data_IF_405648701813
#
_entry.id   IF_405648701813
#
_cell.length_a   1.000
_cell.length_b   1.000
_cell.length_c   1.000
_cell.angle_alpha   90.00
_cell.angle_beta   90.00
_cell.angle_gamma   90.00
#
_symmetry.space_group_name_H-M   'P 1'
#
loop_
_entity.id
_entity.type
_entity.pdbx_description
1 polymer ?
#
# COMPACT_ATOMS: atom_id res chain seq x y z
N UNK A 1 -4.44 22.74 13.34
CA UNK A 1 -4.85 22.93 14.10
C UNK A 1 -6.61 22.48 14.09
N UNK A 2 -7.16 22.57 12.72
CA UNK A 2 -8.96 21.89 13.13
C UNK A 2 -9.08 20.57 13.54
N UNK A 3 -7.85 19.63 12.84
CA UNK A 3 -8.55 18.15 13.20
C UNK A 3 -7.60 17.83 14.23
N UNK A 4 -7.81 18.39 15.48
CA UNK A 4 -7.16 18.39 16.87
C UNK A 4 -8.57 19.13 17.72
N UNK A 5 -8.88 19.93 16.97
CA UNK A 5 -10.21 20.98 17.39
C UNK A 5 -11.12 19.85 17.48
N UNK A 6 -11.40 19.41 16.22
CA UNK A 6 -12.66 18.51 16.20
C UNK A 6 -13.12 17.44 17.48
N UNK A 7 -11.28 16.97 17.91
CA UNK A 7 -12.06 15.99 19.05
C UNK A 7 -11.44 16.56 20.71
N UNK A 8 -11.28 17.60 20.37
CA UNK A 8 -10.86 18.29 21.87
C UNK A 8 -12.47 18.24 22.96
N UNK A 9 -13.26 18.22 22.07
CA UNK A 9 -14.74 18.53 22.77
C UNK A 9 -15.80 17.47 22.32
N UNK A 10 -15.65 16.48 22.17
CA UNK A 10 -16.69 15.21 21.53
C UNK A 10 -17.40 14.94 22.85
N UNK A 11 -18.20 14.15 22.76
CA UNK A 11 -19.29 14.30 21.52
C UNK A 11 -19.65 15.77 21.11
N UNK A 12 -20.32 16.06 20.05
CA UNK A 12 -20.92 16.97 19.59
C UNK A 12 -20.99 18.49 19.99
N UNK A 13 -19.76 18.65 19.72
CA UNK A 13 -19.32 19.53 20.37
C UNK A 13 -19.09 20.17 19.11
N UNK A 14 -18.92 22.01 19.07
CA UNK A 14 -18.31 22.90 17.74
C UNK A 14 -16.94 23.46 18.45
N UNK A 15 -16.02 23.75 18.47
CA UNK A 15 -14.72 23.98 18.97
C UNK A 15 -14.03 25.15 18.02
N UNK A 16 -14.32 25.99 18.38
CA UNK A 16 -13.06 27.54 17.85
C UNK A 16 -11.78 27.54 18.34
N UNK A 17 -10.55 27.45 17.64
CA UNK A 17 -9.43 28.06 18.42
C UNK A 17 -8.72 28.62 17.68
N UNK A 18 -8.83 30.62 18.03
CA UNK A 18 -7.51 31.88 17.75
C UNK A 18 -6.55 30.89 17.93
N UNK A 19 -5.52 31.86 16.88
CA UNK A 19 -4.09 31.37 16.66
C UNK A 19 -3.59 31.96 18.21
N UNK A 20 -4.07 33.31 18.99
CA UNK A 20 -3.50 33.79 19.90
C UNK A 20 -4.16 32.89 21.01
N UNK A 21 -5.07 31.82 21.17
CA UNK A 21 -5.70 30.71 22.00
C UNK A 21 -4.81 29.58 22.38
N UNK A 22 -3.79 29.10 21.38
CA UNK A 22 -3.11 27.26 21.28
C UNK A 22 -1.88 27.49 22.13
N UNK A 23 -1.57 28.95 22.35
CA UNK A 23 -0.58 28.60 23.95
C UNK A 23 -1.30 28.54 25.30
N UNK A 24 -3.03 28.77 25.47
CA UNK A 24 -3.27 28.14 26.62
C UNK A 24 -3.93 27.02 26.62
N UNK A 25 -4.87 26.86 25.45
CA UNK A 25 -5.65 25.61 25.23
C UNK A 25 -4.81 24.31 24.72
N UNK A 26 -4.08 24.58 24.03
CA UNK A 26 -3.59 23.26 23.14
C UNK A 26 -1.83 22.99 23.63
N UNK A 27 -1.27 23.89 23.69
CA UNK A 27 0.48 23.62 24.37
C UNK A 27 0.12 22.69 25.87
N UNK A 28 -1.16 22.89 26.84
CA UNK A 28 -1.13 21.80 27.41
C UNK A 28 -0.80 20.62 27.68
N UNK A 29 -1.54 20.50 26.20
CA UNK A 29 -1.80 18.97 26.13
C UNK A 29 -0.52 17.90 25.67
N UNK A 30 -0.65 16.69 26.24
CA UNK A 30 0.21 15.54 25.36
C UNK A 30 0.79 15.57 23.99
N UNK A 31 2.09 15.75 23.57
CA UNK A 31 2.30 15.80 22.30
C UNK A 31 2.21 14.36 21.55
N UNK A 32 1.54 13.79 22.08
CA UNK A 32 0.63 12.70 21.29
C UNK A 32 -0.48 12.74 20.76
N UNK A 33 -1.12 14.28 21.07
CA UNK A 33 -2.11 14.33 20.60
C UNK A 33 -2.51 15.51 19.69
N UNK A 34 -1.10 15.79 19.24
CA UNK A 34 -0.73 16.37 18.18
C UNK A 34 -0.80 15.46 17.03
N UNK A 35 -1.52 15.32 15.66
CA UNK A 35 -1.33 15.22 14.41
C UNK A 35 0.11 14.66 13.89
N UNK A 36 0.26 13.48 13.48
CA UNK A 36 1.41 13.20 12.92
C UNK A 36 2.31 12.10 14.08
N UNK A 37 2.22 12.99 15.75
CA UNK A 37 2.56 12.43 16.58
C UNK A 37 2.79 10.38 16.87
N UNK A 38 2.92 10.13 16.18
CA UNK A 38 2.98 8.25 16.56
C UNK A 38 3.59 7.84 17.50
N UNK A 39 3.51 6.70 18.20
CA UNK A 39 4.24 5.87 19.11
C UNK A 39 5.71 5.99 18.96
N UNK A 40 6.04 5.38 18.05
CA UNK A 40 7.76 6.27 17.74
C UNK A 40 8.10 7.65 17.80
N UNK A 41 7.48 8.36 17.40
CA UNK A 41 7.65 9.93 17.62
C UNK A 41 7.79 10.28 19.09
N UNK A 42 6.70 9.79 19.76
CA UNK A 42 6.25 9.99 21.31
C UNK A 42 7.44 9.59 22.13
N UNK A 43 7.83 8.38 21.61
CA UNK A 43 9.32 7.47 22.68
C UNK A 43 10.34 8.89 22.16
N UNK A 44 10.59 9.04 21.09
CA UNK A 44 11.76 10.15 20.64
C UNK A 44 11.95 11.33 21.14
N UNK A 45 10.67 12.16 21.52
CA UNK A 45 10.35 13.43 22.07
C UNK A 45 10.42 12.88 23.37
N UNK A 46 10.10 11.83 24.20
CA UNK A 46 10.50 11.79 25.55
C UNK A 46 11.60 12.17 26.17
N UNK A 47 12.49 10.70 25.47
CA UNK A 47 13.82 10.79 25.49
C UNK A 47 14.85 12.17 26.17
N UNK A 48 13.91 12.97 25.17
CA UNK A 48 14.40 13.92 25.46
C UNK A 48 13.43 15.61 26.00
N UNK A 49 12.95 15.05 27.04
CA UNK A 49 11.92 15.35 28.07
C UNK A 49 10.48 16.56 27.27
N UNK A 50 9.99 16.21 26.55
CA UNK A 50 9.06 16.83 24.96
C UNK A 50 8.05 15.74 25.42
N UNK A 51 7.13 16.69 26.19
CA UNK A 51 6.06 15.63 27.04
C UNK A 51 4.76 16.47 26.27
N UNK A 52 4.45 17.85 25.75
CA UNK A 52 3.55 18.36 25.91
C UNK A 52 3.51 19.36 24.21
N UNK A 53 2.83 19.25 23.86
CA UNK A 53 2.33 19.93 22.77
C UNK A 53 3.44 21.89 23.11
N UNK A 54 3.91 22.30 24.13
CA UNK A 54 3.92 23.80 24.25
C UNK A 54 5.45 22.77 24.61
N UNK A 55 5.65 22.34 24.88
CA UNK A 55 7.39 21.40 24.61
C UNK A 55 7.99 21.32 23.48
N UNK A 56 7.55 20.68 22.58
CA UNK A 56 7.86 20.68 21.25
C UNK A 56 7.38 22.23 20.25
N UNK A 57 6.55 23.06 21.03
CA UNK A 57 6.65 24.27 19.80
C UNK A 57 7.88 25.32 20.36
N UNK A 58 8.42 24.95 21.71
CA UNK A 58 9.42 26.09 22.25
C UNK A 58 11.14 24.63 21.85
N UNK A 59 10.85 23.54 21.84
CA UNK A 59 12.35 22.87 21.12
C UNK A 59 12.72 23.85 20.05
N UNK A 60 14.08 23.65 19.86
CA UNK A 60 14.73 24.32 18.59
C UNK A 60 14.39 22.96 17.73
N UNK A 61 14.03 23.92 16.44
CA UNK A 61 13.62 23.45 15.05
C UNK A 61 14.56 22.51 14.52
N UNK A 62 15.92 22.63 15.04
CA UNK A 62 17.08 22.61 14.42
C UNK A 62 17.34 21.26 15.17
N UNK A 63 17.02 21.10 16.92
CA UNK A 63 17.40 19.61 17.31
C UNK A 63 16.28 18.70 17.13
N UNK A 64 14.63 19.09 17.25
CA UNK A 64 13.63 18.27 16.43
C UNK A 64 14.56 17.80 15.07
N UNK A 65 15.06 18.13 14.14
CA UNK A 65 15.55 17.69 12.63
C UNK A 65 16.50 17.22 12.80
N UNK A 66 17.54 16.91 13.92
CA UNK A 66 18.56 15.80 13.94
C UNK A 66 17.86 14.65 14.40
N UNK A 67 16.97 14.68 15.35
CA UNK A 67 16.64 13.45 15.93
C UNK A 67 15.46 12.71 14.97
N UNK A 68 14.13 13.37 14.42
CA UNK A 68 13.45 13.03 13.58
C UNK A 68 13.49 13.21 12.28
N UNK A 69 14.66 14.20 11.83
CA UNK A 69 14.67 14.45 10.17
C UNK A 69 13.51 15.36 9.71
N UNK A 70 13.58 15.64 8.37
CA UNK A 70 12.37 16.40 7.82
C UNK A 70 10.78 16.62 8.71
N UNK A 71 10.47 15.02 9.59
CA UNK A 71 9.03 15.26 10.55
C UNK A 71 9.28 16.27 11.56
N UNK A 72 10.63 15.87 12.53
CA UNK A 72 10.62 17.00 13.20
C UNK A 72 10.44 18.27 12.99
N UNK A 73 11.18 19.05 11.82
CA UNK A 73 10.34 20.42 11.31
C UNK A 73 9.33 20.60 11.21
N UNK A 74 8.31 19.17 10.43
CA UNK A 74 6.99 19.22 10.33
C UNK A 74 6.27 19.65 11.59
N UNK A 75 6.58 18.66 13.25
CA UNK A 75 6.14 18.76 13.86
C UNK A 75 6.32 19.93 14.78
N UNK A 76 7.53 20.86 14.63
CA UNK A 76 7.41 21.82 15.08
C UNK A 76 6.78 23.01 15.17
N UNK A 77 6.21 23.19 13.25
CA UNK A 77 5.53 23.77 12.57
C UNK A 77 4.05 23.59 12.88
N UNK A 78 3.96 22.35 12.87
CA UNK A 78 2.30 21.68 13.18
C UNK A 78 2.48 22.58 14.98
N UNK A 79 3.39 22.05 15.65
CA UNK A 79 2.90 22.45 17.16
C UNK A 79 2.75 24.37 17.18
N UNK A 80 2.97 25.01 16.31
CA UNK A 80 3.11 26.19 16.27
C UNK A 80 2.07 27.00 15.68
N UNK A 81 1.10 26.07 14.88
CA UNK A 81 0.45 26.78 14.18
C UNK A 81 0.65 27.48 12.55
N UNK A 82 1.74 26.69 11.90
CA UNK A 82 2.55 27.11 10.86
C UNK A 82 2.51 25.98 9.43
N UNK A 83 1.03 25.71 10.08
CA UNK A 83 0.95 25.01 8.86
C UNK A 83 0.21 25.51 7.79
N UNK A 84 1.05 25.60 6.44
CA UNK A 84 0.42 26.62 5.80
C UNK A 84 -0.46 25.17 4.89
N UNK A 85 -0.75 24.21 4.42
CA UNK A 85 -1.13 23.31 3.62
C UNK A 85 -2.32 23.68 3.21
N UNK A 86 -2.73 23.36 1.75
CA UNK A 86 -4.20 24.13 0.88
C UNK A 86 -4.95 23.11 1.45
N UNK A 87 -5.91 23.02 1.79
CA UNK A 87 -7.07 22.14 1.53
C UNK A 87 -7.57 22.16 0.09
N UNK A 88 -7.06 20.69 -0.18
CA UNK A 88 -7.47 20.55 -1.53
C UNK A 88 -9.36 20.39 -1.60
N UNK A 89 -9.91 20.77 -2.76
CA UNK A 89 -11.30 20.78 -3.05
C UNK A 89 -11.91 19.30 -3.09
N UNK A 90 -13.15 19.55 -2.42
CA UNK A 90 -13.83 18.07 -2.12
C UNK A 90 -14.28 17.33 -3.62
N UNK A 91 -13.53 16.07 -3.79
CA UNK A 91 -13.50 15.47 -5.20
C UNK A 91 -12.48 14.88 -5.90
N UNK A 92 -11.34 16.10 -5.69
CA UNK A 92 -10.19 16.11 -6.37
C UNK A 92 -9.14 14.87 -5.63
N UNK A 93 -8.78 13.84 -5.94
CA UNK A 93 -7.94 12.82 -5.48
C UNK A 93 -6.71 12.88 -6.39
N UNK A 94 -5.34 13.13 -6.28
CA UNK A 94 -4.26 12.91 -6.52
C UNK A 94 -4.25 11.56 -7.18
N UNK A 95 -3.63 11.61 -8.02
CA UNK A 95 -3.37 9.96 -9.25
C UNK A 95 -2.78 9.09 -8.06
N UNK A 96 -2.40 8.10 -8.02
CA UNK A 96 -1.98 7.24 -6.88
C UNK A 96 -0.37 6.96 -7.23
N UNK A 97 0.50 7.12 -6.50
CA UNK A 97 1.82 7.26 -6.78
C UNK A 97 2.46 5.81 -6.56
N UNK A 98 1.31 4.88 -6.06
CA UNK A 98 2.06 3.43 -6.03
C UNK A 98 0.35 2.48 -6.38
N UNK A 99 0.26 1.46 -6.48
CA UNK A 99 -1.21 0.46 -6.21
C UNK A 99 -0.31 -0.68 -5.89
N UNK A 100 -1.39 -1.38 -4.46
CA UNK A 100 -0.52 -2.18 -4.19
C UNK A 100 -1.79 -2.84 -3.29
N UNK A 101 -1.58 -4.76 -3.18
CA UNK A 101 -2.57 -5.43 -2.33
C UNK A 101 -1.46 -6.49 -1.64
N UNK A 102 -2.24 -6.40 -0.51
CA UNK A 102 -1.35 -7.61 0.31
C UNK A 102 -2.28 -8.39 0.96
N UNK A 103 -1.96 -9.24 1.65
CA UNK A 103 -2.39 -9.90 2.73
C UNK A 103 -1.85 -10.53 3.57
N UNK A 104 -2.79 -10.77 4.73
CA UNK A 104 -2.00 -11.53 6.33
C UNK A 104 -2.73 -12.87 6.29
N UNK A 105 -1.89 -13.96 6.05
CA UNK A 105 -3.04 -14.99 6.01
C UNK A 105 -3.51 -15.82 6.36
N UNK A 106 -4.77 -16.82 6.49
CA UNK A 106 -4.93 -17.62 7.78
C UNK A 106 -4.24 -18.40 8.85
N UNK A 107 -3.25 -18.94 7.85
CA UNK A 107 -2.32 -19.76 8.16
C UNK A 107 -0.75 -19.09 7.50
N UNK A 108 0.30 -19.54 8.28
CA UNK A 108 1.73 -18.90 7.44
C UNK A 108 1.50 -20.24 6.38
N UNK A 109 1.83 -19.29 5.21
CA UNK A 109 2.41 -20.26 3.80
C UNK A 109 3.74 -20.54 4.29
N UNK A 110 4.06 -22.28 3.47
CA UNK A 110 5.49 -23.21 3.38
C UNK A 110 5.10 -24.08 2.23
N UNK A 111 6.41 -23.48 1.56
CA UNK A 111 6.95 -24.50 0.55
C UNK A 111 6.91 -23.00 -0.43
N UNK A 112 7.53 -23.75 -1.73
CA UNK A 112 7.49 -22.67 -3.09
C UNK A 112 5.61 -22.44 -3.70
N UNK A 113 5.04 -23.76 -3.80
CA UNK A 113 3.61 -23.33 -4.40
C UNK A 113 3.05 -22.91 -3.26
N UNK A 114 2.88 -22.57 -1.93
CA UNK A 114 1.76 -22.01 -1.74
C UNK A 114 2.05 -20.70 -1.45
N UNK A 115 3.66 -20.01 -1.44
CA UNK A 115 3.80 -18.78 -1.18
C UNK A 115 3.78 -18.57 -2.63
N UNK A 116 4.06 -18.90 -3.72
CA UNK A 116 3.97 -18.56 -5.00
C UNK A 116 2.44 -18.51 -5.23
N UNK A 117 1.44 -19.12 -5.14
CA UNK A 117 -0.15 -19.28 -5.38
C UNK A 117 -0.26 -17.58 -4.32
N UNK A 118 -0.18 -17.52 -3.32
CA UNK A 118 -0.15 -16.08 -2.89
C UNK A 118 0.50 -14.99 -3.49
N UNK A 119 1.44 -15.64 -3.72
CA UNK A 119 2.41 -14.38 -4.72
C UNK A 119 1.26 -13.72 -6.24
N UNK A 120 0.79 -15.16 -7.04
CA UNK A 120 0.10 -14.94 -8.04
C UNK A 120 -1.39 -14.22 -7.99
N UNK A 121 -1.78 -14.57 -6.76
CA UNK A 121 -3.40 -14.03 -6.56
C UNK A 121 -3.13 -12.37 -6.15
N UNK A 122 -2.27 -12.23 -5.14
CA UNK A 122 -1.57 -10.33 -4.76
C UNK A 122 -1.46 -10.01 -6.51
N UNK A 123 -0.81 -10.27 -7.45
CA UNK A 123 -0.45 -10.03 -8.94
C UNK A 123 -1.34 -9.82 -9.74
N UNK A 124 -2.43 -10.57 -9.44
CA UNK A 124 -3.44 -10.72 -10.49
C UNK A 124 -4.30 -9.50 -9.68
N UNK A 125 -4.97 -9.59 -8.76
CA UNK A 125 -5.30 -8.47 -8.01
C UNK A 125 -4.75 -6.61 -7.94
N UNK A 126 -3.25 -6.79 -8.18
CA UNK A 126 -1.91 -5.55 -8.95
C UNK A 126 -2.55 -5.25 -10.00
N UNK A 127 -2.52 -5.90 -10.89
CA UNK A 127 -3.50 -5.87 -11.90
C UNK A 127 -4.03 -5.14 -12.50
N UNK A 128 -5.27 -6.01 -12.18
CA UNK A 128 -6.68 -5.27 -12.45
C UNK A 128 -6.80 -4.44 -11.38
N UNK A 129 -6.14 -3.85 -10.63
CA UNK A 129 -5.98 -2.20 -10.60
C UNK A 129 -5.25 -1.03 -11.13
N UNK A 130 -4.42 -1.54 -11.87
CA UNK A 130 -4.00 -0.79 -12.44
C UNK A 130 -4.88 -0.68 -13.91
N UNK A 131 -5.32 -1.72 -14.13
CA UNK A 131 -5.83 -1.83 -15.48
C UNK A 131 -7.06 -0.54 -15.21
N UNK A 132 -7.90 -0.62 -13.95
CA UNK A 132 -8.99 0.21 -13.29
C UNK A 132 -8.62 1.86 -13.45
N UNK A 133 -7.37 2.38 -12.97
CA UNK A 133 -6.94 3.43 -12.90
C UNK A 133 -6.02 3.98 -14.18
N UNK A 134 -6.26 3.00 -15.62
CA UNK A 134 -5.62 3.13 -16.54
C UNK A 134 -4.11 3.64 -16.63
N UNK A 135 -3.24 2.26 -15.91
CA UNK A 135 -2.24 2.89 -15.25
C UNK A 135 -1.22 1.86 -15.55
N UNK A 136 -0.02 1.84 -15.90
CA UNK A 136 1.00 0.55 -15.94
C UNK A 136 2.35 0.90 -15.03
N UNK A 137 2.85 -0.03 -14.81
CA UNK A 137 4.01 0.34 -13.51
C UNK A 137 5.32 0.07 -13.98
N UNK A 138 6.40 0.45 -13.82
CA UNK A 138 7.82 0.45 -14.12
C UNK A 138 8.72 -0.43 -13.34
N UNK A 139 8.10 -0.44 -11.83
CA UNK A 139 8.51 -0.94 -10.32
C UNK A 139 7.77 -2.10 -9.96
N UNK A 140 7.77 -3.27 -9.43
CA UNK A 140 7.30 -3.88 -8.71
C UNK A 140 7.85 -4.59 -7.07
N UNK A 141 7.61 -3.70 -6.28
CA UNK A 141 8.03 -4.46 -4.81
C UNK A 141 7.43 -5.46 -3.84
N UNK A 142 7.93 -6.02 -3.51
CA UNK A 142 7.62 -7.17 -2.59
C UNK A 142 7.73 -7.26 -1.03
N UNK A 143 6.71 -7.16 -0.03
CA UNK A 143 7.03 -7.17 0.82
C UNK A 143 6.56 -7.92 1.48
N UNK A 144 8.38 -8.86 2.32
CA UNK A 144 7.13 -10.58 2.99
C UNK A 144 7.46 -10.53 4.57
N UNK A 145 6.68 -10.42 5.56
CA UNK A 145 6.38 -10.60 6.93
C UNK A 145 6.49 -12.42 7.81
N UNK A 146 8.09 -12.45 8.30
CA UNK A 146 7.56 -13.89 9.29
C UNK A 146 6.65 -13.60 10.24
N UNK A 147 6.75 -14.68 10.52
CA UNK A 147 5.85 -15.16 12.15
C UNK A 147 6.30 -14.01 12.78
N UNK A 148 7.85 -14.01 13.32
CA UNK A 148 8.73 -13.10 14.45
C UNK A 148 8.18 -11.83 13.84
N UNK A 149 7.09 -10.94 13.07
CA UNK A 149 6.69 -9.68 12.00
C UNK A 149 7.74 -9.17 12.19
N UNK A 150 8.89 -10.04 11.80
CA UNK A 150 10.02 -9.05 11.31
C UNK A 150 9.93 -8.78 9.34
N UNK A 151 10.09 -7.92 8.77
CA UNK A 151 9.76 -7.35 7.72
C UNK A 151 10.82 -7.49 6.65
N UNK A 152 10.93 -8.07 5.67
CA UNK A 152 11.90 -7.84 4.75
C UNK A 152 11.11 -6.94 3.42
N UNK A 153 11.68 -6.44 2.65
CA UNK A 153 11.45 -5.52 1.34
C UNK A 153 12.40 -5.53 0.27
N UNK A 154 11.56 -5.94 -1.19
CA UNK A 154 13.02 -5.61 -1.89
C UNK A 154 12.27 -5.49 -3.11
N UNK A 155 12.29 -4.81 -4.50
CA UNK A 155 11.97 -4.57 -5.51
C UNK A 155 12.92 -4.51 -6.80
N UNK A 156 12.03 -4.21 -7.89
CA UNK A 156 13.28 -4.65 -9.02
C UNK A 156 11.99 -3.37 -10.24
N UNK A 157 12.63 -3.04 -11.32
CA UNK A 157 12.16 -2.87 -12.49
C UNK A 157 11.44 -4.27 -13.39
N UNK A 158 10.67 -3.42 -13.82
CA UNK A 158 10.13 -4.53 -15.08
C UNK A 158 10.52 -4.50 -16.27
N UNK A 159 10.69 -5.56 -17.45
CA UNK A 159 11.48 -4.66 -18.86
C UNK A 159 10.80 -4.10 -19.69
N UNK A 160 9.38 -3.75 -19.43
CA UNK A 160 8.83 -2.68 -20.03
C UNK A 160 7.67 -2.11 -18.98
N UNK A 161 7.09 -0.93 -19.01
CA UNK A 161 5.74 -0.53 -18.32
C UNK A 161 4.96 -1.82 -18.60
N UNK A 162 4.54 -1.71 -17.23
CA UNK A 162 3.17 -3.04 -17.64
C UNK A 162 1.90 -2.76 -16.72
N UNK A 163 0.87 -3.47 -17.16
CA UNK A 163 0.11 -3.80 -16.00
C UNK A 163 -0.25 -5.55 -16.20
N UNK A 164 0.59 -6.31 -17.15
CA UNK A 164 -0.11 -7.98 -16.93
C UNK A 164 0.04 -8.46 -15.65
N UNK A 165 -0.40 -9.54 -15.55
CA UNK A 165 -0.87 -9.94 -14.07
C UNK A 165 0.46 -11.16 -14.01
N UNK A 166 0.62 -11.74 -15.33
CA UNK A 166 1.93 -12.67 -15.56
C UNK A 166 3.37 -11.94 -14.77
N UNK A 167 3.63 -10.61 -15.95
CA UNK A 167 4.65 -10.26 -15.88
C UNK A 167 4.97 -9.70 -14.75
N UNK A 168 4.30 -8.98 -13.93
CA UNK A 168 4.12 -8.85 -12.52
C UNK A 168 4.34 -9.98 -11.70
N UNK A 169 4.00 -10.60 -11.55
CA UNK A 169 3.87 -12.18 -10.90
C UNK A 169 5.86 -12.70 -11.57
N UNK A 170 5.78 -13.28 -12.38
CA UNK A 170 7.32 -13.62 -12.62
C UNK A 170 7.85 -12.67 -11.81
N UNK A 171 8.20 -10.80 -11.80
CA UNK A 171 9.11 -10.14 -11.22
C UNK A 171 8.95 -10.47 -10.01
N UNK A 172 8.11 -10.92 -9.37
CA UNK A 172 7.81 -11.35 -7.61
C UNK A 172 8.37 -12.51 -7.45
N UNK A 173 7.97 -13.58 -8.16
CA UNK A 173 8.81 -15.02 -7.99
C UNK A 173 10.90 -15.06 -8.21
N UNK A 174 10.71 -13.96 -9.36
CA UNK A 174 12.34 -13.47 -9.68
C UNK A 174 13.15 -12.96 -8.26
N UNK A 175 12.26 -12.14 -7.16
CA UNK A 175 12.54 -11.41 -6.16
C UNK A 175 12.28 -12.52 -5.12
N UNK A 176 11.45 -13.46 -5.09
CA UNK A 176 11.38 -14.69 -4.09
C UNK A 176 12.73 -15.22 -4.25
N UNK A 177 12.96 -15.88 -4.97
CA UNK A 177 14.35 -16.55 -5.43
C UNK A 177 15.27 -16.29 -4.88
N UNK A 178 15.89 -14.96 -4.74
CA UNK A 178 16.75 -14.21 -4.56
C UNK A 178 17.03 -13.85 -2.73
N UNK A 179 15.48 -13.72 -2.03
CA UNK A 179 15.65 -13.21 -1.05
C UNK A 179 14.66 -14.32 0.05
N UNK A 180 13.71 -15.13 0.00
CA UNK A 180 13.15 -15.84 0.75
C UNK A 180 14.05 -17.42 0.72
N UNK A 181 13.59 -17.76 2.13
CA UNK A 181 13.70 -19.54 2.14
C UNK A 181 12.47 -19.93 2.09
N UNK A 182 12.35 -20.89 0.98
CA UNK A 182 10.76 -21.28 0.79
C UNK A 182 10.46 -22.64 1.59
N UNK A 183 11.29 -23.05 2.64
CA UNK A 183 10.61 -23.62 3.65
C UNK A 183 10.64 -22.82 4.93
N UNK A 184 10.70 -21.34 4.99
CA UNK A 184 10.35 -20.56 6.28
C UNK A 184 9.47 -20.62 5.83
N UNK A 185 8.50 -20.33 7.30
CA UNK A 185 6.93 -19.54 7.21
C UNK A 185 6.88 -18.52 7.06
N UNK A 186 5.78 -17.91 6.03
CA UNK A 186 4.95 -16.70 5.21
C UNK A 186 4.00 -16.27 6.24
N UNK A 187 4.49 -15.59 7.32
CA UNK A 187 2.87 -15.04 7.36
C UNK A 187 1.93 -13.85 6.78
N UNK A 188 2.56 -13.23 6.40
CA UNK A 188 2.44 -11.99 5.22
C UNK A 188 3.17 -11.42 3.63
N UNK A 189 2.11 -11.12 3.00
CA UNK A 189 3.09 -11.12 1.50
C UNK A 189 2.09 -9.48 1.23
N UNK A 190 2.94 -8.73 0.84
CA UNK A 190 2.42 -7.32 -0.18
C UNK A 190 3.13 -7.65 -0.99
N UNK A 191 2.42 -6.80 -1.92
CA UNK A 191 2.72 -6.50 -3.77
C UNK A 191 2.75 -5.18 -3.92
N UNK A 192 3.99 -4.24 -4.36
CA UNK A 192 3.17 -2.87 -4.68
C UNK A 192 3.83 -2.79 -5.97
N UNK A 193 2.90 -2.00 -6.97
CA UNK A 193 3.70 -1.57 -8.24
C UNK A 193 3.43 0.23 -8.40
N UNK A 194 4.76 0.41 -8.31
CA UNK A 194 5.34 1.71 -8.56
C UNK A 194 5.78 2.04 -10.06
N UNK A 195 6.17 3.73 -9.90
CA UNK A 195 6.46 3.98 -11.11
C UNK A 195 5.41 4.12 -12.22
N UNK A 196 4.83 4.57 -11.81
CA UNK A 196 3.53 4.62 -12.18
C UNK A 196 3.80 5.62 -13.28
N UNK A 197 3.14 4.55 -14.99
CA UNK A 197 2.65 5.81 -15.57
C UNK A 197 1.22 5.54 -16.43
N UNK A 198 0.61 6.72 -17.23
CA UNK A 198 -0.59 6.51 -17.76
C UNK A 198 -0.30 5.68 -18.89
N UNK A 199 -1.34 4.76 -19.34
CA UNK A 199 -1.18 3.50 -20.24
C UNK A 199 -1.19 4.47 -21.51
N UNK A 200 -1.72 5.55 -21.79
CA UNK A 200 -1.27 6.09 -23.19
C UNK A 200 -0.19 6.46 -23.31
N UNK A 201 0.82 7.22 -21.86
CA UNK A 201 1.92 7.53 -22.42
C UNK A 201 2.88 6.24 -22.37
N UNK A 202 2.63 5.04 -21.87
CA UNK A 202 3.79 4.29 -21.95
C UNK A 202 4.11 3.82 -23.07
N UNK A 203 4.74 4.33 -24.16
CA UNK A 203 4.76 3.95 -25.49
C UNK A 203 6.04 2.61 -25.55
N UNK A 204 5.55 1.73 -26.29
CA UNK A 204 6.26 0.78 -26.32
C UNK A 204 7.51 1.06 -27.25
N UNK A 205 8.57 1.15 -26.87
CA UNK A 205 9.53 1.14 -27.79
C UNK A 205 9.80 -0.60 -28.27
N UNK A 206 9.71 -0.54 -29.92
CA UNK A 206 9.27 -1.68 -30.66
C UNK A 206 10.98 -2.37 -30.72
N UNK A 207 11.33 -3.77 -30.34
CA UNK A 207 12.82 -3.89 -29.66
C UNK A 207 12.92 -4.55 -31.53
N UNK A 208 14.33 -3.57 -31.92
CA UNK A 208 14.43 -4.10 -33.49
C UNK A 208 14.74 -5.24 -33.93
N UNK A 209 15.28 -6.21 -32.21
CA UNK A 209 15.38 -7.13 -32.07
C UNK A 209 15.24 -8.34 -32.22
N UNK A 210 14.02 -7.94 -31.42
CA UNK A 210 12.62 -8.90 -30.56
C UNK A 210 11.43 -8.72 -31.06
N UNK A 211 11.02 -8.28 -32.22
CA UNK A 211 9.62 -8.14 -32.38
C UNK A 211 8.56 -8.71 -32.35
N UNK A 212 9.16 -9.83 -31.87
CA UNK A 212 7.73 -11.11 -31.18
C UNK A 212 7.60 -10.80 -29.93
N UNK A 213 8.73 -10.60 -29.29
CA UNK A 213 7.91 -10.11 -27.45
C UNK A 213 7.21 -9.26 -27.62
N UNK A 214 6.92 -7.91 -28.15
CA UNK A 214 5.83 -6.67 -28.12
C UNK A 214 4.85 -7.33 -28.91
N UNK A 215 4.73 -8.22 -29.71
CA UNK A 215 3.47 -8.90 -30.40
C UNK A 215 2.82 -10.13 -28.94
N UNK A 216 3.71 -11.05 -28.29
CA UNK A 216 3.19 -11.05 -27.91
C UNK A 216 2.64 -10.58 -26.43
N UNK A 217 3.08 -9.59 -25.58
CA UNK A 217 2.57 -8.89 -24.96
C UNK A 217 1.39 -7.56 -25.55
N UNK A 218 0.79 -7.55 -26.24
CA UNK A 218 -0.27 -6.51 -26.89
C UNK A 218 -1.14 -7.58 -27.07
N UNK A 219 -1.02 -9.37 -27.03
CA UNK A 219 -1.80 -9.91 -26.79
C UNK A 219 -2.34 -10.94 -25.52
N UNK A 220 -1.40 -10.48 -25.02
CA UNK A 220 -1.63 -11.00 -23.82
C UNK A 220 -2.41 -9.56 -22.76
N UNK A 221 -1.81 -8.21 -23.00
CA UNK A 221 -2.75 -7.47 -22.60
C UNK A 221 -4.56 -7.33 -22.95
N UNK A 222 -4.58 -7.64 -24.81
CA UNK A 222 -6.17 -8.19 -24.97
C UNK A 222 -6.50 -9.05 -23.93
N UNK A 223 -5.63 -10.27 -24.12
CA UNK A 223 -6.53 -11.50 -23.36
C UNK A 223 -6.78 -10.98 -22.24
N UNK A 224 -5.82 -10.14 -21.00
CA UNK A 224 -6.39 -9.12 -19.44
C UNK A 224 -7.57 -8.66 -19.79
N UNK A 225 -7.31 -7.81 -20.22
CA UNK A 225 -8.28 -7.00 -20.78
C UNK A 225 -10.23 -7.74 -20.92
N UNK A 226 -9.96 -8.73 -21.68
CA UNK A 226 -11.38 -9.70 -22.13
C UNK A 226 -11.68 -10.70 -20.76
N UNK A 227 -10.66 -10.88 -20.21
CA UNK A 227 -10.55 -11.62 -18.70
C UNK A 227 -11.32 -10.88 -17.85
N UNK A 228 -11.18 -9.55 -17.74
CA UNK A 228 -11.89 -8.69 -16.69
C UNK A 228 -13.19 -8.14 -17.31
N UNK A 229 -13.52 -7.80 -17.92
CA UNK A 229 -14.61 -7.66 -18.90
C UNK A 229 -16.00 -8.55 -18.87
N UNK A 230 -15.30 -9.55 -18.69
CA UNK A 230 -15.82 -10.86 -18.54
C UNK A 230 -16.23 -11.12 -17.09
N UNK A 231 -15.19 -10.72 -16.30
CA UNK A 231 -15.95 -10.97 -14.80
C UNK A 231 -16.45 -9.39 -14.30
N UNK A 232 -16.40 -8.53 -15.11
CA UNK A 232 -17.25 -6.96 -14.41
C UNK A 232 -18.60 -7.51 -14.90
N UNK A 233 -19.13 -8.22 -16.22
CA UNK A 233 -20.03 -8.52 -16.57
C UNK A 233 -20.44 -9.74 -15.92
N UNK A 234 -20.10 -10.66 -15.27
CA UNK A 234 -20.90 -11.89 -14.91
C UNK A 234 -20.23 -12.74 -13.67
N UNK A 235 -19.38 -11.85 -13.11
CA UNK A 235 -18.85 -11.93 -11.50
C UNK A 235 -17.22 -12.51 -11.51
N UNK A 236 -16.65 -12.67 -10.98
CA UNK A 236 -15.22 -12.80 -10.45
C UNK A 236 -14.97 -13.97 -10.50
N UNK A 237 -16.03 -14.97 -10.40
CA UNK A 237 -15.39 -16.56 -10.66
C UNK A 237 -15.75 -17.14 -12.04
N UNK A 238 -16.37 -16.47 -13.05
CA UNK A 238 -16.29 -17.05 -14.07
C UNK A 238 -15.53 -17.28 -14.83
N UNK A 239 -14.26 -16.80 -14.91
CA UNK A 239 -13.09 -16.76 -15.39
C UNK A 239 -11.56 -16.70 -14.68
N UNK A 240 -10.90 -17.73 -15.29
CA UNK A 240 -9.37 -17.71 -14.06
C UNK A 240 -8.50 -18.22 -14.66
N UNK A 241 -7.76 -18.14 -14.25
CA UNK A 241 -5.89 -18.78 -14.76
C UNK A 241 -6.28 -20.31 -14.32
N UNK A 242 -5.94 -21.30 -14.68
CA UNK A 242 -5.81 -22.63 -14.50
C UNK A 242 -5.16 -22.92 -13.33
N UNK A 243 -4.10 -22.36 -13.38
CA UNK A 243 -3.33 -22.60 -11.95
C UNK A 243 -3.71 -21.59 -10.25
N UNK A 244 -5.08 -21.23 -10.68
CA UNK A 244 -5.68 -20.59 -9.61
C UNK A 244 -7.13 -21.94 -9.07
N UNK A 245 -7.12 -22.77 -10.18
CA UNK A 245 -8.08 -23.70 -9.69
C UNK A 245 -7.99 -24.82 -8.64
N UNK A 246 -6.17 -24.62 -8.88
CA UNK A 246 -5.49 -25.75 -7.19
C UNK A 246 -6.47 -25.47 -5.86
N UNK A 247 -6.75 -26.38 -5.11
CA UNK A 247 -7.01 -26.49 -4.22
C UNK A 247 -6.39 -25.41 -3.32
N UNK A 248 -5.25 -25.56 -2.95
CA UNK A 248 -3.97 -24.36 -2.41
C UNK A 248 -4.28 -22.90 -2.44
N UNK A 249 -4.53 -22.97 -3.82
CA UNK A 249 -4.85 -21.31 -4.59
C UNK A 249 -6.15 -21.01 -4.07
N UNK A 250 -7.85 -21.84 -3.37
CA UNK A 250 -8.93 -21.60 -3.51
C UNK A 250 -8.53 -20.87 -1.94
N UNK A 251 -7.80 -22.35 -0.95
CA UNK A 251 -7.72 -21.90 0.22
C UNK A 251 -7.17 -20.48 0.47
N UNK A 252 -5.89 -20.32 0.15
CA UNK A 252 -5.04 -18.39 -0.09
C UNK A 252 -6.47 -17.29 -0.41
N UNK A 253 -7.09 -18.04 -1.15
CA UNK A 253 -8.28 -16.63 -2.00
C UNK A 253 -9.01 -16.07 -0.67
N UNK A 254 -9.33 -17.51 0.43
CA UNK A 254 -10.57 -17.07 0.98
C UNK A 254 -11.89 -17.43 0.38
N UNK A 255 -11.70 -18.01 -0.65
CA UNK A 255 -13.32 -18.19 -1.40
C UNK A 255 -13.77 -19.74 -0.72
N UNK A 256 -14.81 -19.45 0.40
CA UNK A 256 -15.59 -20.54 0.78
C UNK A 256 -16.37 -20.70 -0.65
N UNK A 257 -15.69 -21.96 -1.50
CA UNK A 257 -17.21 -22.22 -2.43
C UNK A 257 -18.51 -22.86 -1.72
N UNK A 258 -19.57 -22.32 -1.86
CA UNK A 258 -20.42 -22.45 -0.53
C UNK A 258 -21.05 -23.76 -0.12
N UNK A 259 -21.18 -23.89 1.04
CA UNK A 259 -21.96 -25.01 1.61
C UNK A 259 -23.49 -24.49 1.25
N UNK A 260 -23.70 -25.25 -0.33
CA UNK A 260 -25.09 -25.50 -0.10
C UNK A 260 -25.77 -26.24 1.21
N UNK A 261 -26.38 -25.55 1.76
CA UNK A 261 -27.43 -25.84 2.51
C UNK A 261 -28.32 -27.26 1.79
N UNK A 262 -27.70 -28.36 2.23
CA UNK A 262 -28.64 -29.56 2.05
C UNK A 262 -30.04 -28.90 2.57
N UNK A 263 -30.82 -28.65 2.05
CA UNK A 263 -32.52 -28.89 2.52
C UNK A 263 -32.53 -30.50 2.29
N UNK A 264 -33.19 -30.92 3.46
CA UNK A 264 -33.81 -31.89 3.40
C UNK A 264 -34.98 -32.19 4.39
N UNK A 265 -35.71 -33.24 4.20
CA UNK A 265 -36.81 -33.00 3.87
C UNK A 265 -37.91 -32.38 5.10
#
# INVERSE_FOLDING_TARGET
FAKLGSDYKKPDATTVISREQVPQILWPLPVTDLLFVGRASARMLAEHHIHTIGDLARARREDLKKWLGKHGEQLHDAANGWDHSLVRPAGETPPPKSVGNGLTFRRNLTGAEEIQAGAQLLAERVALRLRRHQLKCTTVQVSLRSPEFKTIQRQKGTPAPTNVSRVIFQCVVELLEGTWNWSAPLRAMTITAAGLVPEEEAGEQLDLFTPQAAVRRGKQEKLERTMDALRDRYGPHVIGYASRQTQTAREIAGDETGKRKEESP
#
